data_IF_955713921264
#
_entry.id   IF_955713921264
#
_cell.length_a   1.000
_cell.length_b   1.000
_cell.length_c   1.000
_cell.angle_alpha   90.00
_cell.angle_beta   90.00
_cell.angle_gamma   90.00
#
_symmetry.space_group_name_H-M   'P 1'
#
loop_
_entity.id
_entity.type
_entity.pdbx_description
1 polymer ?
#
# COMPACT_ATOMS: atom_id res chain seq x y z
N UNK A 1 0.44 -28.38 -27.95
CA UNK A 1 0.41 -27.17 -27.78
C UNK A 1 -0.05 -27.03 -26.43
N UNK A 2 -1.33 -27.48 -26.64
CA UNK A 2 -2.88 -27.78 -25.41
C UNK A 2 -2.17 -28.63 -24.19
N UNK A 3 -1.91 -29.33 -24.02
CA UNK A 3 -1.36 -30.11 -22.92
C UNK A 3 -0.07 -29.58 -22.86
N UNK A 4 0.56 -28.71 -23.22
CA UNK A 4 1.86 -28.07 -22.52
C UNK A 4 1.67 -26.88 -21.50
N UNK A 5 0.95 -26.39 -21.74
CA UNK A 5 -0.15 -25.32 -21.54
C UNK A 5 -0.64 -25.44 -20.31
N UNK A 6 -1.28 -26.44 -20.29
CA UNK A 6 -2.06 -27.46 -18.87
C UNK A 6 -0.94 -27.75 -17.81
N UNK A 7 0.23 -28.79 -18.03
CA UNK A 7 1.24 -28.99 -17.04
C UNK A 7 1.77 -27.47 -16.88
N UNK A 8 1.92 -26.55 -17.71
CA UNK A 8 2.62 -24.86 -16.98
C UNK A 8 2.09 -24.94 -16.08
N UNK A 9 0.69 -24.57 -16.12
CA UNK A 9 -0.39 -24.15 -15.17
C UNK A 9 -0.52 -24.59 -14.05
N UNK A 10 -0.30 -26.35 -14.03
CA UNK A 10 -0.31 -26.73 -13.29
C UNK A 10 0.98 -26.90 -12.14
N UNK A 11 2.10 -26.88 -12.74
CA UNK A 11 3.07 -26.59 -12.26
C UNK A 11 3.38 -24.99 -11.58
N UNK A 12 2.45 -24.28 -12.17
CA UNK A 12 2.95 -22.66 -11.18
C UNK A 12 2.14 -22.93 -10.10
N UNK A 13 1.13 -23.91 -10.41
CA UNK A 13 -0.04 -23.80 -8.87
C UNK A 13 0.56 -24.46 -7.75
N UNK A 14 1.47 -25.46 -7.92
CA UNK A 14 2.07 -26.44 -6.56
C UNK A 14 3.17 -25.30 -6.55
N UNK A 15 3.81 -24.80 -7.16
CA UNK A 15 5.05 -23.65 -6.97
C UNK A 15 4.41 -23.04 -6.07
N UNK A 16 3.17 -21.89 -6.43
CA UNK A 16 2.33 -21.23 -5.47
C UNK A 16 1.81 -21.53 -4.51
N UNK A 17 1.43 -23.02 -4.33
CA UNK A 17 1.27 -23.17 -3.20
C UNK A 17 2.18 -24.21 -2.31
N UNK A 18 3.55 -24.37 -2.82
CA UNK A 18 4.80 -24.36 -1.70
C UNK A 18 5.27 -23.29 -1.05
N UNK A 19 5.21 -22.13 -2.05
CA UNK A 19 5.30 -21.01 -1.72
C UNK A 19 4.43 -20.33 -0.46
N UNK A 20 3.33 -20.41 -0.44
CA UNK A 20 2.09 -20.32 0.28
C UNK A 20 2.51 -21.01 1.76
N UNK A 21 2.94 -22.71 1.36
CA UNK A 21 2.73 -23.46 2.92
C UNK A 21 4.43 -23.16 3.49
N UNK A 22 5.47 -22.83 2.83
CA UNK A 22 6.44 -22.43 3.23
C UNK A 22 6.33 -21.38 3.99
N UNK A 23 6.06 -20.66 3.88
CA UNK A 23 5.68 -18.77 3.95
C UNK A 23 5.37 -19.51 5.13
N UNK A 24 3.53 -20.28 5.70
CA UNK A 24 2.98 -19.99 6.50
C UNK A 24 3.43 -21.02 7.54
N UNK A 25 4.70 -22.03 7.38
CA UNK A 25 5.10 -22.89 8.11
C UNK A 25 6.08 -22.00 9.20
N UNK A 26 6.80 -20.63 8.58
CA UNK A 26 7.90 -20.54 9.31
C UNK A 26 7.58 -19.08 10.00
N UNK A 27 6.24 -18.67 9.30
CA UNK A 27 5.15 -17.46 10.44
C UNK A 27 4.48 -18.20 11.53
N UNK A 28 4.39 -19.71 11.59
CA UNK A 28 3.72 -20.39 12.19
C UNK A 28 4.58 -20.85 13.41
N UNK A 29 5.71 -21.11 13.33
CA UNK A 29 6.92 -21.67 13.96
C UNK A 29 8.12 -20.66 14.73
N UNK A 30 7.72 -19.00 13.81
CA UNK A 30 8.33 -17.69 14.62
C UNK A 30 7.22 -17.71 15.54
N UNK A 31 5.71 -17.80 15.30
CA UNK A 31 4.93 -17.24 16.35
C UNK A 31 4.98 -18.12 17.47
N UNK A 32 5.17 -19.31 17.30
CA UNK A 32 5.16 -20.06 18.28
C UNK A 32 6.32 -19.91 19.53
N UNK A 33 7.43 -19.04 18.63
CA UNK A 33 8.80 -18.91 19.80
C UNK A 33 9.05 -17.65 20.32
N UNK A 34 8.00 -16.55 19.64
CA UNK A 34 7.96 -15.11 19.61
C UNK A 34 7.42 -14.85 20.57
N UNK A 35 8.57 -13.68 21.69
CA UNK A 35 8.05 -12.93 22.88
C UNK A 35 6.74 -11.88 22.42
N UNK A 36 5.60 -12.70 22.82
CA UNK A 36 4.56 -11.74 22.32
C UNK A 36 4.47 -10.25 22.15
N UNK A 37 4.38 -9.89 23.50
CA UNK A 37 4.74 -8.10 23.73
C UNK A 37 5.81 -7.50 23.00
N UNK A 38 7.15 -8.05 23.05
CA UNK A 38 7.95 -7.20 21.86
C UNK A 38 7.75 -7.42 20.47
N UNK A 39 6.95 -8.57 20.12
CA UNK A 39 7.06 -8.91 18.82
C UNK A 39 5.88 -7.66 18.50
N UNK A 40 4.86 -6.88 19.42
CA UNK A 40 3.88 -6.46 19.26
C UNK A 40 4.33 -4.83 19.48
N UNK A 41 5.07 -4.67 20.43
CA UNK A 41 5.90 -3.18 20.14
C UNK A 41 6.26 -2.76 18.68
N UNK A 42 7.24 -4.17 18.48
CA UNK A 42 8.10 -3.44 17.46
C UNK A 42 7.14 -3.63 15.61
N UNK A 43 5.88 -4.78 15.84
CA UNK A 43 5.01 -4.19 14.71
C UNK A 43 4.07 -2.93 15.16
N UNK A 44 3.97 -2.37 16.32
CA UNK A 44 3.21 -1.16 16.48
C UNK A 44 4.11 -0.22 15.92
N UNK A 45 5.09 -0.31 16.39
CA UNK A 45 6.66 0.82 16.19
C UNK A 45 6.60 1.12 14.54
N UNK A 46 6.60 -0.14 13.76
CA UNK A 46 6.64 -0.18 12.40
C UNK A 46 5.14 0.39 11.71
N UNK A 47 4.33 0.15 12.04
CA UNK A 47 2.93 0.22 11.62
C UNK A 47 2.85 1.98 11.84
N UNK A 48 3.28 2.44 13.03
CA UNK A 48 3.13 4.03 13.09
C UNK A 48 4.39 4.46 12.04
N UNK A 49 5.86 4.20 11.92
CA UNK A 49 6.30 4.69 11.12
C UNK A 49 6.03 4.17 9.70
N UNK A 50 5.35 3.47 9.59
CA UNK A 50 4.57 2.69 7.69
C UNK A 50 3.43 4.59 8.20
N UNK A 51 2.57 4.67 8.99
CA UNK A 51 1.50 5.40 8.46
C UNK A 51 2.06 6.83 8.55
N UNK A 52 2.94 7.24 8.74
CA UNK A 52 3.55 8.49 8.73
C UNK A 52 4.05 8.43 7.28
N UNK A 53 4.84 7.20 6.49
CA UNK A 53 5.15 7.69 5.15
C UNK A 53 3.77 6.82 3.90
N UNK A 54 2.96 6.43 4.75
CA UNK A 54 1.87 6.67 3.68
C UNK A 54 0.93 7.72 3.81
N UNK A 55 0.86 8.29 4.21
CA UNK A 55 0.37 10.20 5.10
C UNK A 55 1.32 10.81 3.34
N UNK A 56 2.72 11.09 3.62
CA UNK A 56 3.85 11.74 2.48
C UNK A 56 3.16 11.07 1.48
N UNK A 57 2.90 10.23 1.10
CA UNK A 57 2.72 9.61 0.04
C UNK A 57 1.30 9.54 -0.46
N UNK A 58 0.04 9.88 0.18
CA UNK A 58 -1.19 10.04 0.20
C UNK A 58 -1.09 11.54 -0.40
N UNK A 59 -0.27 12.64 0.00
CA UNK A 59 -0.09 13.60 -0.23
C UNK A 59 0.50 13.56 -1.44
N UNK A 60 1.53 12.96 -1.73
CA UNK A 60 2.21 13.35 -3.21
C UNK A 60 1.35 12.92 -4.68
N UNK A 61 0.02 11.79 -4.06
CA UNK A 61 -0.39 11.27 -5.03
C UNK A 61 -1.84 12.24 -4.94
N UNK A 62 -2.18 13.15 -4.18
CA UNK A 62 -2.96 13.79 -4.59
C UNK A 62 -2.73 15.71 -5.08
N UNK A 63 -1.65 15.94 -4.75
CA UNK A 63 -0.38 16.55 -6.06
C UNK A 63 -0.77 16.06 -7.57
N UNK A 64 -0.62 15.27 -7.21
CA UNK A 64 -0.30 14.59 -9.18
C UNK A 64 -1.53 14.61 -9.71
N UNK A 65 -2.32 13.91 -8.95
CA UNK A 65 -3.92 14.27 -9.75
C UNK A 65 -4.15 15.53 -9.16
N UNK A 66 -4.09 16.56 -8.81
CA UNK A 66 -4.48 17.97 -9.22
C UNK A 66 -3.47 18.35 -10.51
N UNK A 67 -2.33 17.94 -10.74
CA UNK A 67 -1.37 18.15 -12.08
C UNK A 67 -2.30 17.80 -13.51
N UNK A 68 -2.63 16.22 -13.06
CA UNK A 68 -3.30 15.48 -14.00
C UNK A 68 -4.52 16.32 -14.26
N UNK A 69 -5.79 16.42 -13.57
CA UNK A 69 -6.89 17.22 -13.70
C UNK A 69 -6.42 19.02 -14.42
N UNK A 70 -5.50 19.60 -13.93
CA UNK A 70 -5.22 20.64 -13.73
C UNK A 70 -4.48 20.23 -15.66
N UNK A 71 -4.43 19.92 -16.10
CA UNK A 71 -3.66 19.61 -17.66
C UNK A 71 -4.90 19.39 -18.56
N UNK A 72 -5.70 18.05 -17.92
CA UNK A 72 -7.28 17.98 -18.33
C UNK A 72 -7.93 18.77 -18.86
N UNK A 73 -8.01 20.03 -17.91
CA UNK A 73 -8.86 21.02 -17.65
C UNK A 73 -8.30 22.19 -18.68
N UNK A 74 -7.28 22.05 -18.41
CA UNK A 74 -6.32 23.38 -19.92
C UNK A 74 -6.50 22.46 -21.25
N UNK A 75 -6.45 21.20 -21.48
CA UNK A 75 -7.50 20.69 -22.86
C UNK A 75 -8.94 20.39 -23.46
N UNK A 76 -9.86 20.93 -22.47
CA UNK A 76 -11.10 21.58 -22.84
C UNK A 76 -11.42 23.11 -22.58
N UNK A 77 -10.34 23.68 -22.46
CA UNK A 77 -10.31 25.53 -22.31
C UNK A 77 -11.52 25.68 -21.52
N UNK A 78 -11.16 24.87 -19.88
CA UNK A 78 -11.79 24.92 -18.83
C UNK A 78 -10.30 25.76 -17.78
N UNK A 79 -11.03 26.36 -16.82
CA UNK A 79 -10.28 27.22 -15.85
C UNK A 79 -9.79 26.27 -14.74
N UNK A 80 -8.88 26.38 -13.94
CA UNK A 80 -8.67 25.44 -13.07
C UNK A 80 -9.14 26.45 -12.27
N UNK A 81 -10.02 26.06 -11.04
CA UNK A 81 -10.78 26.55 -9.36
C UNK A 81 -9.24 27.36 -9.06
N UNK A 82 -9.70 28.55 -8.59
CA UNK A 82 -8.67 29.13 -7.42
C UNK A 82 -8.38 28.53 -6.32
N UNK A 83 -7.47 28.07 -5.89
CA UNK A 83 -6.77 27.34 -4.75
C UNK A 83 -7.57 27.94 -3.85
N UNK A 84 -8.65 26.99 -3.08
CA UNK A 84 -9.37 27.48 -1.84
C UNK A 84 -8.56 27.63 -0.92
N UNK A 85 -8.43 29.09 0.15
CA UNK A 85 -7.46 29.28 1.15
C UNK A 85 -8.82 28.06 2.00
N UNK A 86 -7.76 27.00 2.57
CA UNK A 86 -8.79 26.45 3.64
C UNK A 86 -8.13 27.41 4.79
N UNK A 87 -9.52 27.46 5.36
CA UNK A 87 -9.69 27.88 6.55
C UNK A 87 -9.17 27.94 7.66
N UNK A 88 -8.25 28.22 8.12
CA UNK A 88 -6.88 27.79 9.16
C UNK A 88 -7.92 27.83 10.57
N UNK A 89 -8.44 26.58 11.13
CA UNK A 89 -8.98 26.08 12.38
C UNK A 89 -7.75 26.03 13.47
N UNK A 90 -8.51 27.67 14.04
CA UNK A 90 -7.93 28.35 15.26
C UNK A 90 -7.99 26.95 16.42
N UNK A 91 -6.79 26.21 16.70
CA UNK A 91 -6.79 25.42 17.69
C UNK A 91 -6.49 26.30 18.87
N UNK A 92 -7.22 26.84 19.95
CA UNK A 92 -7.03 27.52 21.13
C UNK A 92 -6.05 26.41 21.73
N UNK A 93 -5.01 27.05 22.52
CA UNK A 93 -3.39 25.93 23.15
C UNK A 93 -4.28 26.17 24.37
#
# INVERSE_FOLDING_TARGET
>A
MAAYGLLAKAASTVVTGLAGVTAYELLRKAAAKAPLHETAVSAAELGLRGTRKAEEAAESARLKLADVMAEARERIGEEAPTPSVAELHDHEH
#
